data_IF_972644403076
#
_entry.id   IF_972644403076
#
_cell.length_a   1.000
_cell.length_b   1.000
_cell.length_c   1.000
_cell.angle_alpha   90.00
_cell.angle_beta   90.00
_cell.angle_gamma   90.00
#
_symmetry.space_group_name_H-M   'P 1'
#
loop_
_entity.id
_entity.type
_entity.pdbx_description
1 polymer ?
#
# COMPACT_ATOMS: atom_id res chain seq x y z
N UNK A 1 -4.34 -14.48 -27.01
CA UNK A 1 -4.00 -13.80 -25.78
C UNK A 1 -2.69 -13.20 -25.28
N UNK A 2 -1.92 -14.65 -25.35
CA UNK A 2 -0.48 -13.83 -24.47
C UNK A 2 0.34 -12.73 -25.29
N UNK A 3 0.15 -12.98 -27.20
CA UNK A 3 1.13 -11.72 -27.92
C UNK A 3 0.27 -10.62 -27.05
N UNK A 4 -0.76 -10.42 -26.91
CA UNK A 4 -1.25 -8.61 -26.83
C UNK A 4 -0.80 -8.37 -25.56
N UNK A 5 -0.88 -9.44 -24.15
CA UNK A 5 -0.37 -9.19 -23.08
C UNK A 5 1.16 -8.53 -23.30
N UNK A 6 1.79 -9.09 -24.23
CA UNK A 6 3.24 -8.30 -24.24
C UNK A 6 3.39 -7.19 -24.89
N UNK A 7 2.39 -6.88 -26.20
CA UNK A 7 2.67 -6.04 -26.67
C UNK A 7 2.19 -4.87 -25.68
N UNK A 8 0.65 -5.09 -24.97
CA UNK A 8 0.88 -3.72 -24.04
C UNK A 8 1.67 -3.38 -22.83
N UNK A 9 2.79 -4.50 -22.37
CA UNK A 9 3.37 -4.15 -21.42
C UNK A 9 4.49 -3.50 -22.35
N UNK A 10 5.38 -3.92 -23.18
CA UNK A 10 6.02 -3.40 -24.15
C UNK A 10 5.68 -1.65 -24.18
N UNK A 11 4.27 -1.48 -24.76
CA UNK A 11 3.91 -0.09 -25.28
C UNK A 11 3.89 0.41 -23.90
N UNK A 12 3.82 0.08 -22.64
CA UNK A 12 3.41 1.06 -21.56
C UNK A 12 4.84 1.38 -21.01
N UNK A 13 5.88 0.58 -21.45
CA UNK A 13 7.48 0.69 -21.24
C UNK A 13 7.86 2.12 -21.83
N UNK A 14 7.29 2.41 -23.09
CA UNK A 14 8.08 3.27 -24.15
C UNK A 14 7.24 4.35 -23.71
N UNK A 15 5.77 4.64 -23.34
CA UNK A 15 5.54 6.19 -22.92
C UNK A 15 5.64 6.74 -21.85
N UNK A 16 6.79 6.04 -20.89
CA UNK A 16 7.21 6.29 -20.23
C UNK A 16 8.37 7.58 -20.13
N UNK A 17 8.60 8.13 -21.29
CA UNK A 17 10.13 8.85 -22.17
C UNK A 17 9.63 10.18 -22.80
N UNK A 18 8.44 10.69 -22.01
CA UNK A 18 8.34 12.26 -21.90
C UNK A 18 8.94 13.27 -21.17
N UNK A 19 10.49 13.65 -20.95
CA UNK A 19 11.24 14.58 -20.17
C UNK A 19 10.78 16.07 -20.78
N UNK A 20 9.85 16.30 -19.71
CA UNK A 20 9.70 18.24 -20.69
C UNK A 20 9.40 18.30 -18.93
N UNK A 21 9.91 18.66 -18.05
CA UNK A 21 9.80 20.51 -17.42
C UNK A 21 11.25 20.55 -16.68
N UNK A 22 12.24 21.85 -17.41
CA UNK A 22 12.70 22.53 -16.11
C UNK A 22 12.48 23.15 -15.24
N UNK A 23 12.65 21.93 -14.28
CA UNK A 23 12.85 22.84 -12.70
C UNK A 23 13.82 22.23 -12.39
N UNK A 24 14.18 23.01 -11.33
CA UNK A 24 15.43 22.42 -10.35
C UNK A 24 14.79 21.64 -9.12
N UNK A 25 14.48 20.12 -9.48
CA UNK A 25 13.62 19.01 -8.46
C UNK A 25 15.38 18.31 -8.80
N UNK A 26 16.08 18.04 -7.14
CA UNK A 26 16.69 17.52 -6.68
C UNK A 26 15.74 16.32 -6.28
N UNK A 27 16.44 15.07 -6.70
CA UNK A 27 15.98 13.68 -6.43
C UNK A 27 16.41 13.21 -5.36
N UNK A 28 15.55 13.10 -4.08
CA UNK A 28 15.54 12.83 -2.46
C UNK A 28 15.34 11.50 -2.37
N UNK A 29 15.97 10.60 -1.87
CA UNK A 29 15.89 9.29 -0.87
C UNK A 29 15.45 9.58 0.36
N UNK A 30 14.97 8.53 0.71
CA UNK A 30 14.67 8.35 2.14
C UNK A 30 14.24 7.06 2.04
N UNK A 31 14.79 6.54 3.62
CA UNK A 31 14.28 5.10 4.05
C UNK A 31 13.33 5.64 5.24
N UNK A 32 12.19 4.86 5.57
CA UNK A 32 10.87 4.91 6.33
C UNK A 32 10.50 3.75 7.22
N UNK A 33 10.12 3.13 8.27
CA UNK A 33 9.79 2.59 9.35
C UNK A 33 8.30 2.65 9.43
N UNK A 34 7.25 1.96 9.76
CA UNK A 34 6.07 2.37 9.96
C UNK A 34 5.08 1.27 10.43
N UNK A 35 4.53 1.41 11.71
CA UNK A 35 3.42 0.21 12.19
C UNK A 35 2.45 0.13 11.31
N UNK A 36 2.64 -1.23 11.04
CA UNK A 36 1.11 -1.28 10.44
C UNK A 36 -0.31 -2.36 10.56
N UNK A 37 -1.44 -2.05 10.92
CA UNK A 37 -2.36 -2.93 11.11
C UNK A 37 -3.32 -3.46 9.82
N UNK A 38 -3.42 -4.18 9.51
CA UNK A 38 -3.93 -5.35 8.76
C UNK A 38 -5.89 -5.31 8.95
N UNK A 39 -6.70 -4.84 8.54
CA UNK A 39 -7.97 -5.33 8.73
C UNK A 39 -8.54 -5.93 7.54
N UNK A 40 -8.67 -7.28 7.73
CA UNK A 40 -9.44 -8.27 6.74
C UNK A 40 -11.21 -7.93 6.83
N UNK A 41 -11.91 -8.05 8.25
CA UNK A 41 -13.11 -7.96 8.47
C UNK A 41 -14.01 -6.94 7.78
N UNK A 42 -13.85 -5.67 7.77
CA UNK A 42 -13.69 -4.63 7.40
C UNK A 42 -14.56 -5.20 5.76
N UNK A 43 -13.80 -5.46 5.08
CA UNK A 43 -13.59 -6.06 3.61
C UNK A 43 -14.71 -6.93 3.63
N UNK A 44 -14.44 -8.03 4.20
CA UNK A 44 -15.14 -9.11 4.06
C UNK A 44 -17.06 -8.42 4.24
N UNK A 45 -17.43 -8.15 5.35
CA UNK A 45 -18.42 -7.40 5.69
C UNK A 45 -19.17 -6.29 4.60
N UNK A 46 -18.54 -5.37 4.05
CA UNK A 46 -18.37 -4.66 2.89
C UNK A 46 -18.95 -5.60 1.88
N UNK A 47 -18.25 -6.77 1.22
CA UNK A 47 -18.60 -7.41 0.33
C UNK A 47 -19.83 -8.62 0.85
N UNK A 48 -20.10 -9.15 1.63
CA UNK A 48 -21.07 -10.05 1.81
C UNK A 48 -22.28 -9.08 2.31
N UNK A 49 -21.96 -7.85 2.82
CA UNK A 49 -23.59 -6.90 3.21
C UNK A 49 -23.07 -5.33 2.37
N UNK A 50 -24.41 -4.75 2.30
CA UNK A 50 -24.07 -3.26 1.96
C UNK A 50 -23.02 -2.20 2.37
N UNK A 51 -23.10 -1.49 1.91
CA UNK A 51 -22.35 -0.23 2.45
C UNK A 51 -22.88 0.49 3.26
N UNK A 52 -24.33 0.98 3.39
CA UNK A 52 -25.39 1.52 4.22
C UNK A 52 -24.82 0.72 5.42
N UNK A 53 -25.19 -0.62 5.30
CA UNK A 53 -25.24 -1.35 6.62
C UNK A 53 -23.69 -1.29 7.24
N UNK A 54 -22.68 -1.43 6.59
CA UNK A 54 -21.22 -1.27 7.48
C UNK A 54 -21.26 -0.42 8.49
N UNK A 55 -21.74 1.12 7.61
CA UNK A 55 -21.70 2.65 8.28
C UNK A 55 -22.79 2.68 9.31
N UNK A 56 -24.21 2.54 8.90
CA UNK A 56 -25.38 2.53 10.14
C UNK A 56 -25.14 1.53 11.26
N UNK A 57 -24.25 0.59 10.92
CA UNK A 57 -23.83 -0.59 12.08
C UNK A 57 -22.18 -0.29 12.78
N UNK A 58 -21.97 0.61 12.50
CA UNK A 58 -20.22 0.64 12.85
C UNK A 58 -19.58 -0.48 12.84
N UNK A 59 -19.54 -1.12 11.92
CA UNK A 59 -19.11 -2.56 11.92
C UNK A 59 -17.38 -2.68 11.04
N UNK A 60 -16.64 -1.23 11.53
CA UNK A 60 -15.23 -0.84 11.17
C UNK A 60 -14.73 -1.71 12.07
N UNK A 61 -13.18 -2.50 11.51
CA UNK A 61 -12.69 -4.10 12.19
C UNK A 61 -12.31 -2.63 13.62
N UNK A 62 -12.33 -3.01 15.06
CA UNK A 62 -11.35 -2.17 16.00
C UNK A 62 -9.96 -2.53 15.89
N UNK A 63 -9.00 -1.30 16.22
CA UNK A 63 -7.14 -1.75 16.06
C UNK A 63 -6.99 -2.73 16.64
N UNK A 64 -7.91 -3.67 17.76
CA UNK A 64 -7.34 -4.30 18.46
C UNK A 64 -7.66 -5.83 17.71
N UNK A 65 -8.87 -6.08 16.79
CA UNK A 65 -9.14 -6.81 15.81
C UNK A 65 -8.15 -6.80 14.52
N UNK A 66 -7.03 -6.12 14.22
CA UNK A 66 -6.75 -5.81 13.33
C UNK A 66 -4.95 -6.48 13.33
N UNK A 67 -4.60 -7.52 12.40
CA UNK A 67 -3.29 -8.11 12.61
C UNK A 67 -2.05 -6.71 12.39
N UNK A 68 -1.40 -6.94 13.14
CA UNK A 68 -0.61 -5.84 13.56
C UNK A 68 1.01 -5.97 12.95
N UNK A 69 2.24 -5.29 12.61
CA UNK A 69 3.24 -5.46 12.06
C UNK A 69 4.03 -4.24 12.15
N UNK A 70 5.12 -4.62 11.12
CA UNK A 70 5.91 -3.94 10.96
C UNK A 70 6.32 -3.63 9.31
N UNK A 71 6.93 -2.68 9.07
CA UNK A 71 7.04 -2.53 7.26
C UNK A 71 8.30 -1.08 7.21
N UNK A 72 9.28 -1.33 6.36
CA UNK A 72 10.34 -0.32 5.99
C UNK A 72 9.84 -0.04 4.87
N UNK A 73 10.29 0.92 4.24
CA UNK A 73 9.86 1.70 3.12
C UNK A 73 11.03 2.21 2.38
N UNK A 74 11.49 2.23 1.47
CA UNK A 74 12.69 3.15 0.42
C UNK A 74 11.79 3.99 -0.31
N UNK A 75 11.88 5.42 -0.24
CA UNK A 75 11.00 6.11 -1.13
C UNK A 75 12.11 7.05 -1.84
N UNK A 76 11.54 6.86 -2.96
CA UNK A 76 12.26 7.90 -4.19
C UNK A 76 11.50 9.23 -4.51
N UNK A 77 11.74 10.15 -4.47
CA UNK A 77 11.01 11.49 -5.14
C UNK A 77 11.75 11.34 -7.08
N UNK A 78 10.53 11.53 -7.58
CA UNK A 78 11.05 11.00 -8.91
C UNK A 78 11.13 12.22 -10.10
N UNK A 79 9.64 13.10 -9.20
CA UNK A 79 8.96 14.13 -9.80
C UNK A 79 8.41 15.28 -8.55
N UNK A 80 8.02 16.43 -8.74
CA UNK A 80 7.94 16.93 -7.35
C UNK A 80 6.60 16.74 -6.52
N UNK A 81 5.77 16.16 -7.57
CA UNK A 81 4.24 15.27 -7.05
C UNK A 81 3.96 13.88 -7.16
N UNK A 82 5.47 13.30 -7.46
CA UNK A 82 5.43 11.80 -7.42
C UNK A 82 6.81 11.38 -7.05
N UNK A 83 6.32 10.47 -5.62
CA UNK A 83 7.37 9.49 -5.34
C UNK A 83 7.27 8.17 -5.40
N UNK A 84 8.37 7.66 -6.35
CA UNK A 84 8.24 6.12 -5.88
C UNK A 84 8.49 5.44 -4.47
N UNK A 85 8.20 4.29 -3.91
CA UNK A 85 8.25 4.04 -3.03
C UNK A 85 7.93 2.35 -3.18
N UNK A 86 8.96 1.76 -2.46
CA UNK A 86 9.21 0.04 -2.24
C UNK A 86 8.64 -0.20 -0.90
N UNK A 87 7.84 -1.03 -0.88
CA UNK A 87 7.69 -1.22 0.54
C UNK A 87 8.14 -2.56 0.90
N UNK A 88 8.65 -3.36 2.17
CA UNK A 88 8.41 -4.57 2.67
C UNK A 88 7.99 -4.37 4.07
N UNK A 89 7.03 -5.54 4.37
CA UNK A 89 5.85 -5.74 5.51
C UNK A 89 6.05 -7.09 5.47
N UNK A 90 6.40 -7.07 7.14
CA UNK A 90 5.71 -8.26 7.88
C UNK A 90 4.74 -8.10 9.21
N UNK A 91 3.68 -8.79 9.03
CA UNK A 91 2.83 -8.73 9.82
C UNK A 91 2.27 -10.04 10.51
N UNK A 92 1.51 -10.24 11.45
CA UNK A 92 1.05 -11.66 12.17
C UNK A 92 -0.89 -11.19 11.99
N UNK A 93 -1.21 -12.12 11.08
CA UNK A 93 -2.37 -11.84 10.65
C UNK A 93 -3.38 -12.99 10.79
N UNK A 94 -4.81 -13.16 11.50
CA UNK A 94 -5.81 -14.43 11.56
C UNK A 94 -6.71 -14.23 10.61
N UNK A 95 -6.61 -14.79 8.94
CA UNK A 95 -7.77 -15.05 8.48
C UNK A 95 -7.32 -16.67 7.88
N UNK A 96 -8.70 -17.43 7.35
CA UNK A 96 -8.69 -18.55 6.82
C UNK A 96 -9.04 -18.18 5.13
N UNK A 97 -8.02 -18.83 4.30
CA UNK A 97 -8.27 -18.93 3.32
C UNK A 97 -9.32 -20.09 2.65
N UNK A 98 -10.16 -19.60 1.45
CA UNK A 98 -11.16 -20.85 1.22
C UNK A 98 -10.62 -22.38 1.06
N UNK A 99 -11.09 -23.17 1.60
CA UNK A 99 -10.84 -24.69 1.55
C UNK A 99 -9.55 -25.00 2.51
N UNK A 100 -8.62 -24.04 3.65
CA UNK A 100 -7.85 -24.10 4.43
C UNK A 100 -8.74 -23.60 6.07
N UNK A 101 -8.81 -24.53 6.92
CA UNK A 101 -9.25 -23.91 8.23
C UNK A 101 -8.17 -23.56 9.08
N UNK A 102 -7.71 -22.64 9.11
CA UNK A 102 -6.31 -22.31 9.93
C UNK A 102 -7.47 -20.84 10.42
N UNK A 103 -6.90 -21.07 11.99
CA UNK A 103 -7.86 -20.41 12.88
C UNK A 103 -6.31 -19.83 14.06
N UNK A 104 -5.14 -19.84 13.41
CA UNK A 104 -4.35 -19.65 14.03
C UNK A 104 -3.17 -18.35 13.42
N UNK A 105 -2.84 -17.43 14.51
CA UNK A 105 -2.24 -16.34 14.05
C UNK A 105 -1.18 -16.37 13.18
N UNK A 106 -0.83 -16.15 11.86
CA UNK A 106 0.25 -16.28 10.77
C UNK A 106 0.90 -15.37 10.50
N UNK A 107 2.45 -15.37 9.92
CA UNK A 107 3.40 -14.72 9.53
C UNK A 107 3.06 -14.17 7.67
N UNK A 108 2.69 -13.14 7.54
CA UNK A 108 2.37 -12.23 6.48
C UNK A 108 3.35 -11.43 6.17
N UNK A 109 4.40 -12.05 4.81
CA UNK A 109 5.11 -11.40 4.43
C UNK A 109 4.88 -10.37 3.36
N UNK A 110 5.03 -9.18 2.73
CA UNK A 110 4.43 -8.09 1.34
C UNK A 110 5.55 -7.59 1.07
N UNK A 111 5.57 -7.21 -0.17
CA UNK A 111 6.66 -6.48 -0.86
C UNK A 111 5.50 -5.89 -2.02
N UNK A 112 6.06 -4.74 -1.99
CA UNK A 112 4.81 -3.72 -3.25
C UNK A 112 5.81 -2.76 -3.36
N UNK A 113 5.36 -1.87 -4.86
CA UNK A 113 5.51 -0.89 -5.68
C UNK A 113 5.14 -0.33 -5.92
N UNK A 114 4.86 1.54 -4.93
CA UNK A 114 3.73 2.05 -5.35
C UNK A 114 3.85 3.37 -5.92
N UNK A 115 3.31 4.34 -6.69
CA UNK A 115 3.61 5.85 -6.56
C UNK A 115 2.63 6.22 -5.94
N UNK A 116 3.14 7.36 -5.22
CA UNK A 116 2.35 8.22 -3.83
C UNK A 116 2.50 9.21 -5.05
N UNK A 117 1.15 9.88 -5.22
CA UNK A 117 0.75 11.02 -5.48
C UNK A 117 0.41 12.55 -5.16
N UNK A 118 1.40 13.18 -4.76
CA UNK A 118 1.29 14.15 -3.72
C UNK A 118 0.53 15.19 -4.66
N UNK A 119 -0.66 16.10 -3.36
CA UNK A 119 -1.61 17.26 -4.39
C UNK A 119 -0.69 18.37 -4.16
N UNK A 120 -0.08 18.32 -3.29
CA UNK A 120 0.51 19.99 -2.85
C UNK A 120 2.04 19.56 -3.42
N UNK A 121 3.10 20.64 -3.87
CA UNK A 121 4.26 20.79 -3.75
C UNK A 121 4.62 21.46 -2.71
N UNK A 122 5.92 21.18 -1.84
CA UNK A 122 6.45 21.38 -0.81
C UNK A 122 5.12 22.21 0.61
N UNK A 123 4.17 21.64 0.65
CA UNK A 123 3.70 21.65 1.65
C UNK A 123 3.96 20.93 2.72
N UNK A 124 3.86 21.44 3.92
CA UNK A 124 4.31 20.75 5.25
C UNK A 124 3.23 19.77 5.38
N UNK A 125 1.88 20.05 5.26
CA UNK A 125 0.88 19.11 5.41
C UNK A 125 0.51 18.45 3.78
N UNK A 126 0.80 17.33 3.38
CA UNK A 126 0.75 16.75 2.08
C UNK A 126 -0.15 15.68 2.15
N UNK A 127 -1.19 15.92 1.58
CA UNK A 127 -2.32 14.50 1.16
C UNK A 127 -1.87 14.06 -0.33
N UNK A 128 -1.93 12.65 -0.51
CA UNK A 128 -1.36 11.78 -1.20
C UNK A 128 -2.09 10.82 -1.58
N UNK A 129 -2.58 10.31 -3.27
CA UNK A 129 -2.64 9.23 -3.53
C UNK A 129 -1.83 8.31 -3.96
N UNK A 130 -1.95 6.89 -3.69
CA UNK A 130 -1.40 5.69 -3.45
C UNK A 130 -1.66 4.54 -5.16
N UNK A 131 -1.26 4.29 -5.50
CA UNK A 131 -1.29 3.12 -6.41
C UNK A 131 -0.24 2.01 -7.04
N UNK A 132 -0.58 1.12 -6.70
CA UNK A 132 0.55 0.36 -7.11
C UNK A 132 0.44 -1.30 -7.69
N UNK A 133 1.57 -2.01 -7.14
CA UNK A 133 1.51 -3.43 -7.25
C UNK A 133 2.19 -3.99 -6.34
N UNK A 134 1.77 -5.35 -5.71
CA UNK A 134 2.46 -6.42 -5.12
C UNK A 134 2.48 -7.56 -4.43
N UNK A 135 2.89 -8.17 -3.88
CA UNK A 135 2.94 -9.67 -3.82
C UNK A 135 3.25 -10.11 -2.32
N UNK A 136 2.19 -10.81 -1.71
CA UNK A 136 2.19 -11.42 -0.58
C UNK A 136 2.61 -13.04 -0.48
N UNK A 137 2.94 -13.31 0.91
CA UNK A 137 3.31 -14.60 0.63
C UNK A 137 3.17 -15.09 2.36
N UNK A 138 1.71 -15.52 2.28
CA UNK A 138 1.17 -16.32 3.50
C UNK A 138 1.29 -17.49 3.70
N UNK A 139 1.82 -17.94 5.13
CA UNK A 139 2.70 -19.31 5.14
C UNK A 139 3.40 -19.57 4.04
N UNK A 140 3.15 -20.82 2.98
CA UNK A 140 3.46 -21.22 2.22
C UNK A 140 2.78 -20.78 0.50
N UNK A 141 2.01 -20.37 0.37
CA UNK A 141 1.38 -19.46 -0.64
C UNK A 141 1.74 -18.05 -0.87
N UNK A 142 1.90 -18.39 -2.58
CA UNK A 142 2.17 -16.51 -2.69
C UNK A 142 1.25 -16.15 -3.73
N UNK A 143 0.51 -14.90 -3.38
CA UNK A 143 -0.32 -14.15 -4.12
C UNK A 143 0.50 -12.88 -4.39
N UNK A 144 -0.50 -12.25 -5.33
CA UNK A 144 -0.45 -10.70 -6.32
C UNK A 144 -1.81 -10.11 -5.48
N UNK A 145 -1.41 -8.90 -5.40
CA UNK A 145 -2.10 -7.79 -4.89
C UNK A 145 -2.17 -6.32 -5.75
N UNK A 146 -3.09 -5.14 -5.80
CA UNK A 146 -2.86 -3.83 -6.00
C UNK A 146 -2.80 -3.22 -5.38
N UNK A 147 -2.30 -2.53 -4.15
CA UNK A 147 -2.64 -1.70 -3.18
C UNK A 147 -3.32 -0.14 -4.32
N UNK A 148 -4.07 0.06 -3.71
CA UNK A 148 -4.79 1.66 -3.67
C UNK A 148 -5.36 2.23 -2.39
N UNK A 149 -4.94 3.44 -2.67
CA UNK A 149 -5.63 4.26 -1.31
C UNK A 149 -5.03 5.60 -1.47
N UNK A 150 -5.00 6.11 -0.05
CA UNK A 150 -4.70 7.80 0.00
C UNK A 150 -3.80 7.46 1.21
N UNK A 151 -2.61 8.66 1.67
CA UNK A 151 -2.04 9.22 2.44
C UNK A 151 -2.43 10.40 3.27
N UNK A 152 -1.36 10.98 4.36
CA UNK A 152 -0.74 12.16 4.59
C UNK A 152 0.60 12.07 4.84
N UNK A 153 1.56 12.95 4.51
CA UNK A 153 2.84 13.64 4.94
C UNK A 153 2.95 14.51 5.73
N UNK A 154 3.60 14.47 6.48
CA UNK A 154 4.02 15.44 7.25
C UNK A 154 5.56 15.76 7.11
N UNK A 155 5.70 16.94 6.37
CA UNK A 155 7.43 17.02 6.78
C UNK A 155 7.69 18.05 7.31
N UNK A 156 8.49 17.43 8.52
CA UNK A 156 9.20 17.86 9.23
C UNK A 156 10.71 19.09 8.94
N UNK A 157 10.75 20.13 8.83
CA UNK A 157 12.17 20.72 8.44
C UNK A 157 13.09 20.08 7.48
N UNK A 158 12.95 19.58 6.63
CA UNK A 158 14.48 19.16 5.74
C UNK A 158 14.75 17.80 5.90
N UNK A 159 14.62 17.54 7.21
CA UNK A 159 15.42 16.25 7.48
C UNK A 159 14.14 14.63 7.27
N UNK A 160 13.35 14.87 8.05
CA UNK A 160 12.04 13.71 8.41
C UNK A 160 10.73 14.52 7.95
N UNK A 161 10.10 12.87 7.71
CA UNK A 161 9.05 12.60 7.64
C UNK A 161 8.08 11.84 7.92
N UNK A 162 6.82 12.41 8.96
CA UNK A 162 6.04 11.36 8.99
C UNK A 162 4.57 11.49 8.06
N UNK A 163 4.38 10.14 7.97
CA UNK A 163 3.11 9.88 7.38
C UNK A 163 2.55 8.98 7.74
N UNK A 164 0.97 9.05 7.46
CA UNK A 164 -0.21 8.14 7.85
C UNK A 164 -0.42 7.44 6.07
N UNK A 165 -0.94 6.43 5.74
CA UNK A 165 -1.76 5.84 4.98
C UNK A 165 -2.74 4.99 5.40
N UNK A 166 -3.61 4.77 4.36
CA UNK A 166 -4.55 3.90 4.23
C UNK A 166 -4.87 3.68 2.46
N UNK A 167 -4.76 1.94 3.07
CA UNK A 167 -4.88 1.20 1.76
C UNK A 167 -5.31 0.44 1.37
N UNK A 168 -6.51 -0.04 0.67
CA UNK A 168 -7.06 -1.16 0.26
C UNK A 168 -6.34 -2.06 -0.88
N UNK A 169 -5.95 -3.42 -0.22
CA UNK A 169 -5.32 -4.08 -1.03
C UNK A 169 -6.15 -5.17 -1.75
N UNK A 170 -6.08 -5.26 -3.29
CA UNK A 170 -7.36 -5.94 -3.89
C UNK A 170 -6.15 -7.05 -4.52
N UNK A 171 -6.70 -8.34 -4.20
CA UNK A 171 -6.03 -9.44 -4.49
C UNK A 171 -6.16 -9.87 -6.21
N UNK A 172 -5.32 -9.94 -6.83
CA UNK A 172 -5.09 -10.46 -8.25
C UNK A 172 -4.95 -11.98 -8.30
N UNK A 173 -4.82 -12.32 -6.95
CA UNK A 173 -4.82 -14.23 -6.75
C UNK A 173 -5.61 -14.89 -5.77
N UNK A 174 -7.17 -14.41 -5.59
CA UNK A 174 -8.17 -14.37 -4.81
C UNK A 174 -8.06 -16.48 -4.14
N UNK A 175 -6.62 -16.67 -4.48
CA UNK A 175 -7.06 -18.38 -4.08
C UNK A 175 -5.69 -18.10 -3.24
N UNK A 176 -4.93 -17.37 -3.00
CA UNK A 176 -3.56 -16.93 -2.49
C UNK A 176 -3.51 -15.95 -1.30
N UNK A 177 -4.37 -14.70 -1.76
CA UNK A 177 -4.94 -13.55 -1.22
C UNK A 177 -6.05 -13.02 -0.96
N UNK A 178 -6.61 -12.39 0.35
CA UNK A 178 -8.10 -12.23 0.67
C UNK A 178 -7.69 -10.34 0.71
N UNK A 179 -8.80 -9.93 0.47
CA UNK A 179 -9.24 -8.03 0.47
C UNK A 179 -8.67 -7.48 1.79
N UNK A 180 -7.96 -6.92 1.95
CA UNK A 180 -8.16 -6.25 3.43
C UNK A 180 -7.23 -4.72 3.46
N UNK A 181 -7.73 -3.98 4.11
CA UNK A 181 -7.39 -2.82 4.13
C UNK A 181 -5.98 -2.92 5.29
N UNK A 182 -5.27 -1.78 4.78
CA UNK A 182 -3.78 -1.89 5.69
C UNK A 182 -3.92 -0.20 6.16
N UNK A 183 -3.64 0.07 7.52
CA UNK A 183 -3.49 1.12 7.63
C UNK A 183 -2.08 1.54 8.48
N UNK A 184 -1.58 2.53 8.12
CA UNK A 184 0.15 2.60 9.07
C UNK A 184 0.73 3.56 9.19
N UNK A 185 1.15 3.76 10.10
CA UNK A 185 1.78 4.68 10.83
C UNK A 185 3.13 4.96 10.88
N UNK A 186 3.93 6.02 10.03
CA UNK A 186 5.38 5.78 9.92
C UNK A 186 6.61 7.19 9.95
N UNK A 187 8.02 6.88 10.07
CA UNK A 187 8.57 8.07 9.89
C UNK A 187 9.35 7.66 8.90
N UNK A 188 10.09 8.76 8.25
CA UNK A 188 11.16 8.31 6.84
C UNK A 188 12.52 9.68 7.18
N UNK A 189 13.33 9.28 7.31
CA UNK A 189 14.51 10.22 7.40
C UNK A 189 15.31 10.21 5.76
N UNK A 190 15.84 11.22 5.34
CA UNK A 190 16.35 11.83 3.60
C UNK A 190 17.67 10.76 4.52
N UNK A 191 18.14 10.55 3.51
CA UNK A 191 19.32 9.59 3.02
C UNK A 191 20.31 11.03 2.31
#
# INVERSE_FOLDING_TARGET
MRKIVFAVLILSCVAFQSNAQNSTFTKKKSIGFSFIGNDYRTPELLRTTSYASVVRNEKFAKLSEMGHGFGIHYIQSTLPNIDVVASFSGSFVEFSLPGKNNSSNRFLAELDVTGNFKMFENAVVNPYLIAGVGASKYTNVFGAFIPVGGGINFDIVGEAKLFTQFQYRLPVTTDASKHHFQISFGIAGNL
#
